data_IF_275033768974
#
_entry.id   IF_275033768974
#
_cell.length_a   1.000
_cell.length_b   1.000
_cell.length_c   1.000
_cell.angle_alpha   90.00
_cell.angle_beta   90.00
_cell.angle_gamma   90.00
#
_symmetry.space_group_name_H-M   'P 1'
#
loop_
_entity.id
_entity.type
_entity.pdbx_description
1 polymer ?
#
# COMPACT_ATOMS: atom_id res chain seq x y z
N UNK A 1 -37.58 -20.53 -9.74
CA UNK A 1 -38.22 -19.46 -7.74
C UNK A 1 -37.21 -18.65 -7.44
N UNK A 2 -37.55 -17.38 -6.68
CA UNK A 2 -36.08 -16.46 -6.96
C UNK A 2 -36.51 -16.78 -5.12
N UNK A 3 -35.33 -17.43 -4.38
CA UNK A 3 -34.88 -17.82 -3.43
C UNK A 3 -34.90 -16.88 -2.05
N UNK A 4 -35.01 -15.23 -2.62
CA UNK A 4 -34.57 -14.07 -1.43
C UNK A 4 -33.08 -13.89 -1.70
N UNK A 5 -32.49 -14.52 -2.09
CA UNK A 5 -30.87 -14.39 -2.09
C UNK A 5 -30.34 -13.14 -2.60
N UNK A 6 -29.98 -11.61 -2.01
CA UNK A 6 -29.38 -10.28 -2.12
C UNK A 6 -27.82 -10.90 -2.53
N UNK A 7 -26.98 -11.61 -1.35
CA UNK A 7 -25.83 -11.30 -1.49
C UNK A 7 -25.23 -12.48 -1.48
N UNK A 8 -24.22 -12.12 -2.72
CA UNK A 8 -23.73 -13.51 -3.45
C UNK A 8 -22.08 -13.28 -3.35
N UNK A 9 -21.35 -14.47 -2.78
CA UNK A 9 -20.08 -14.30 -2.80
C UNK A 9 -19.56 -15.55 -3.57
N UNK A 10 -18.34 -15.30 -5.17
CA UNK A 10 -18.44 -15.79 -5.91
C UNK A 10 -16.66 -16.54 -5.42
N UNK A 11 -16.47 -17.83 -5.57
CA UNK A 11 -15.28 -18.12 -5.55
C UNK A 11 -15.14 -19.32 -6.54
N UNK A 12 -13.46 -19.83 -6.76
CA UNK A 12 -13.61 -21.40 -7.23
C UNK A 12 -12.02 -20.82 -8.26
N UNK A 13 -12.45 -21.87 -9.52
CA UNK A 13 -11.08 -21.69 -10.43
C UNK A 13 -11.67 -21.55 -11.67
N UNK A 14 -10.81 -21.27 -12.96
CA UNK A 14 -10.68 -20.77 -14.05
C UNK A 14 -11.56 -19.35 -14.00
N UNK A 15 -11.27 -18.33 -13.15
CA UNK A 15 -11.67 -17.36 -12.65
C UNK A 15 -12.74 -16.26 -14.34
N UNK A 16 -11.10 -16.42 -14.74
CA UNK A 16 -11.52 -15.54 -16.56
C UNK A 16 -12.77 -16.15 -17.11
N UNK A 17 -12.95 -17.70 -16.84
CA UNK A 17 -14.39 -18.18 -17.22
C UNK A 17 -15.21 -18.44 -16.54
N UNK A 18 -15.51 -19.37 -16.07
CA UNK A 18 -16.36 -19.58 -15.06
C UNK A 18 -16.88 -18.86 -13.90
N UNK A 19 -15.87 -18.34 -13.08
CA UNK A 19 -16.57 -17.51 -12.20
C UNK A 19 -17.24 -16.41 -12.93
N UNK A 20 -16.35 -15.64 -14.24
CA UNK A 20 -16.70 -14.05 -14.07
C UNK A 20 -17.59 -14.39 -15.59
N UNK A 21 -17.97 -15.41 -16.52
CA UNK A 21 -18.34 -15.24 -17.69
C UNK A 21 -19.66 -16.19 -18.20
N UNK A 22 -19.62 -16.93 -17.12
CA UNK A 22 -21.18 -17.68 -17.33
C UNK A 22 -22.46 -17.44 -16.66
N UNK A 23 -22.99 -17.84 -17.37
CA UNK A 23 -24.50 -16.83 -17.27
C UNK A 23 -24.96 -17.19 -15.40
N UNK A 24 -24.30 -17.99 -14.74
CA UNK A 24 -24.48 -17.76 -13.36
C UNK A 24 -23.10 -17.06 -12.26
N UNK A 25 -22.71 -16.65 -13.31
CA UNK A 25 -20.87 -15.51 -12.90
C UNK A 25 -21.17 -14.36 -12.69
N UNK A 26 -19.92 -13.87 -12.33
CA UNK A 26 -19.98 -12.53 -11.95
C UNK A 26 -20.76 -11.16 -12.77
N UNK A 27 -20.68 -11.35 -13.74
CA UNK A 27 -21.28 -10.47 -14.65
C UNK A 27 -22.64 -10.20 -14.87
N UNK A 28 -23.06 -11.32 -14.76
CA UNK A 28 -24.61 -11.62 -14.96
C UNK A 28 -25.48 -11.51 -13.36
N UNK A 29 -24.64 -12.04 -12.46
CA UNK A 29 -25.43 -11.59 -10.64
C UNK A 29 -24.81 -10.17 -10.85
N UNK A 30 -24.16 -9.60 -10.70
CA UNK A 30 -23.73 -8.12 -11.01
C UNK A 30 -24.83 -7.19 -11.89
N UNK A 31 -25.45 -7.32 -13.25
CA UNK A 31 -26.15 -7.06 -14.25
C UNK A 31 -27.32 -7.24 -13.57
N UNK A 32 -27.72 -8.58 -12.35
CA UNK A 32 -29.03 -8.66 -12.53
C UNK A 32 -29.30 -7.77 -10.83
N UNK A 33 -28.33 -7.54 -10.60
CA UNK A 33 -28.71 -6.14 -9.27
C UNK A 33 -28.46 -6.99 -7.96
N UNK A 34 -27.81 -8.05 -8.23
CA UNK A 34 -27.13 -9.01 -6.98
C UNK A 34 -25.87 -7.87 -6.12
N UNK A 35 -25.69 -8.02 -4.91
CA UNK A 35 -24.76 -7.47 -4.14
C UNK A 35 -23.58 -8.52 -4.16
N UNK A 36 -23.30 -8.33 -5.37
CA UNK A 36 -21.94 -9.20 -5.35
C UNK A 36 -20.42 -9.09 -5.02
N UNK A 37 -19.85 -10.04 -4.72
CA UNK A 37 -18.44 -9.57 -4.67
C UNK A 37 -17.21 -11.56 -5.05
N UNK A 38 -16.54 -11.15 -5.67
CA UNK A 38 -15.37 -12.21 -5.63
C UNK A 38 -14.49 -12.54 -4.59
N UNK A 39 -14.36 -13.66 -4.35
CA UNK A 39 -13.58 -13.92 -2.97
C UNK A 39 -12.18 -14.17 -3.22
N UNK A 40 -11.14 -13.10 -3.55
CA UNK A 40 -9.91 -13.12 -4.63
C UNK A 40 -9.03 -14.00 -3.99
N UNK A 41 -8.68 -14.49 -2.64
CA UNK A 41 -8.01 -15.04 -2.10
C UNK A 41 -8.19 -17.02 -2.38
N UNK A 42 -9.12 -16.95 -2.61
CA UNK A 42 -10.08 -18.22 -2.59
C UNK A 42 -10.25 -18.19 -4.56
N UNK A 43 -9.76 -17.77 -5.45
CA UNK A 43 -9.89 -17.70 -7.18
C UNK A 43 -8.69 -18.26 -7.88
N UNK A 44 -8.58 -18.89 -8.54
CA UNK A 44 -7.64 -19.68 -9.47
C UNK A 44 -8.09 -19.20 -10.64
N UNK A 45 -7.16 -18.83 -11.89
CA UNK A 45 -7.47 -18.36 -13.02
C UNK A 45 -7.19 -19.17 -14.39
N UNK A 46 -7.03 -19.46 -15.66
CA UNK A 46 -7.13 -20.17 -16.47
C UNK A 46 -5.50 -18.99 -17.02
N UNK A 47 -4.94 -18.99 -16.57
CA UNK A 47 -3.51 -18.19 -17.53
C UNK A 47 -2.40 -19.14 -17.61
N UNK A 48 -1.54 -19.15 -19.17
CA UNK A 48 -0.35 -19.00 -19.43
C UNK A 48 0.45 -18.21 -19.32
N UNK A 49 1.82 -18.75 -18.29
CA UNK A 49 3.21 -17.69 -18.40
C UNK A 49 3.74 -17.26 -19.36
N UNK A 50 3.85 -18.71 -20.25
CA UNK A 50 3.61 -18.10 -21.80
C UNK A 50 3.91 -17.89 -23.01
N UNK A 51 2.62 -16.46 -22.33
CA UNK A 51 1.92 -15.63 -23.04
C UNK A 51 1.77 -14.50 -22.90
N UNK A 52 1.97 -13.17 -23.38
CA UNK A 52 2.23 -11.86 -22.87
C UNK A 52 0.61 -11.68 -21.93
N UNK A 53 1.02 -11.44 -20.70
CA UNK A 53 2.54 -10.11 -20.73
C UNK A 53 3.37 -11.18 -19.64
N UNK A 54 3.40 -12.56 -19.68
CA UNK A 54 4.91 -12.99 -19.87
C UNK A 54 5.19 -12.85 -18.09
N UNK A 55 3.52 -12.74 -17.21
CA UNK A 55 4.24 -13.28 -15.66
C UNK A 55 3.89 -14.06 -15.19
N UNK A 56 4.19 -14.73 -13.95
CA UNK A 56 3.49 -15.48 -13.06
C UNK A 56 2.35 -15.65 -13.32
N UNK A 57 1.98 -17.22 -13.01
CA UNK A 57 0.67 -17.59 -12.95
C UNK A 57 -0.01 -17.09 -11.83
N UNK A 58 -0.04 -16.55 -10.70
CA UNK A 58 -0.23 -15.72 -9.96
C UNK A 58 -0.37 -14.44 -9.81
N UNK A 59 0.36 -13.48 -10.41
CA UNK A 59 0.49 -12.44 -11.45
C UNK A 59 -0.78 -12.04 -12.08
N UNK A 60 -0.59 -13.32 -13.08
CA UNK A 60 -1.78 -13.52 -14.15
C UNK A 60 -3.30 -13.55 -13.54
N UNK A 61 -3.45 -14.22 -12.67
CA UNK A 61 -4.30 -14.21 -11.52
C UNK A 61 -4.75 -12.90 -11.07
N UNK A 62 -3.70 -12.15 -10.54
CA UNK A 62 -3.62 -10.86 -9.80
C UNK A 62 -5.05 -9.69 -10.79
N UNK A 63 -4.05 -9.62 -11.88
CA UNK A 63 -4.60 -8.61 -13.42
C UNK A 63 -5.81 -9.25 -13.38
N UNK A 64 -6.45 -10.58 -13.32
CA UNK A 64 -8.28 -11.03 -13.37
C UNK A 64 -9.07 -10.53 -12.55
N UNK A 65 -8.28 -10.73 -11.23
CA UNK A 65 -8.99 -10.09 -10.19
C UNK A 65 -8.98 -8.33 -9.99
N UNK A 66 -7.96 -7.78 -10.44
CA UNK A 66 -8.05 -6.09 -10.72
C UNK A 66 -8.86 -6.13 -11.89
N UNK A 67 -9.00 -7.01 -13.10
CA UNK A 67 -9.75 -6.28 -14.08
C UNK A 67 -11.43 -6.49 -13.42
N UNK A 68 -11.69 -7.33 -12.62
CA UNK A 68 -13.09 -7.45 -12.06
C UNK A 68 -13.19 -6.72 -11.31
N UNK A 69 -12.37 -6.05 -10.04
CA UNK A 69 -12.35 -4.79 -9.10
C UNK A 69 -13.09 -3.53 -9.79
N UNK A 70 -12.10 -3.19 -10.81
CA UNK A 70 -12.32 -2.57 -12.11
C UNK A 70 -13.91 -1.97 -12.43
N UNK A 71 -13.93 -3.33 -13.26
CA UNK A 71 -15.50 -3.45 -13.88
C UNK A 71 -16.03 -3.93 -13.80
N UNK A 72 -16.36 -4.85 -12.80
CA UNK A 72 -17.23 -5.81 -12.38
C UNK A 72 -17.90 -5.99 -11.32
N UNK A 73 -17.15 -5.84 -10.13
CA UNK A 73 -17.65 -5.81 -8.95
C UNK A 73 -16.63 -5.99 -7.58
N UNK A 74 -16.71 -5.77 -6.60
CA UNK A 74 -15.60 -5.12 -5.24
C UNK A 74 -15.58 -6.98 -5.23
N UNK A 75 -14.05 -6.91 -4.38
CA UNK A 75 -13.79 -8.42 -3.71
C UNK A 75 -13.70 -8.61 -2.16
N UNK A 76 -12.92 -9.96 -1.78
CA UNK A 76 -13.81 -9.76 -0.17
C UNK A 76 -11.80 -10.85 -0.50
N UNK A 77 -11.86 -10.68 1.04
CA UNK A 77 -10.68 -11.98 1.00
C UNK A 77 -11.28 -13.01 2.25
N UNK A 78 -11.14 -14.22 2.09
CA UNK A 78 -11.71 -15.14 3.34
C UNK A 78 -11.20 -15.26 4.95
N UNK A 79 -10.16 -13.97 5.34
CA UNK A 79 -10.25 -13.51 6.33
C UNK A 79 -11.58 -13.01 7.12
N UNK A 80 -12.85 -12.48 5.63
CA UNK A 80 -13.81 -11.73 6.21
C UNK A 80 -14.96 -12.62 7.18
N UNK A 81 -14.98 -13.67 6.86
CA UNK A 81 -15.87 -14.69 7.27
C UNK A 81 -14.87 -16.01 8.24
N UNK A 82 -13.57 -16.32 7.92
CA UNK A 82 -13.02 -17.28 8.44
C UNK A 82 -12.59 -17.22 9.71
N UNK A 83 -12.34 -15.97 10.12
CA UNK A 83 -11.64 -15.94 11.55
C UNK A 83 -10.24 -16.52 11.59
N UNK A 84 -9.60 -16.91 10.27
CA UNK A 84 -8.19 -17.23 10.04
C UNK A 84 -7.52 -16.42 8.96
N UNK A 85 -6.19 -16.56 8.99
CA UNK A 85 -5.72 -15.87 7.97
C UNK A 85 -5.88 -15.98 6.78
N UNK A 86 -5.29 -15.02 5.61
CA UNK A 86 -5.98 -15.27 4.36
C UNK A 86 -5.38 -16.06 3.81
N UNK A 87 -5.68 -17.07 2.61
CA UNK A 87 -5.38 -18.10 2.15
C UNK A 87 -4.58 -17.78 1.46
N UNK A 88 -3.38 -18.64 0.90
CA UNK A 88 -2.29 -18.09 0.46
C UNK A 88 -1.99 -19.97 -0.44
N UNK A 89 -1.47 -19.46 -1.93
CA UNK A 89 -1.63 -20.79 -2.23
C UNK A 89 0.08 -20.85 -2.14
N UNK A 90 -0.20 -22.47 -1.85
CA UNK A 90 1.51 -23.17 -0.83
C UNK A 90 2.61 -22.77 -2.20
N UNK A 91 2.18 -22.41 -3.58
CA UNK A 91 3.35 -22.40 -4.64
C UNK A 91 3.43 -20.39 -5.20
N UNK A 92 2.81 -20.49 -3.98
CA UNK A 92 2.83 -18.88 -4.55
C UNK A 92 4.03 -18.39 -3.50
N UNK A 93 5.04 -18.32 -4.11
CA UNK A 93 6.46 -17.62 -3.63
C UNK A 93 6.56 -16.02 -3.47
N UNK A 94 5.97 -15.24 -3.97
CA UNK A 94 6.66 -13.77 -4.14
C UNK A 94 6.37 -13.30 -3.01
N UNK A 95 6.88 -12.04 -2.73
CA UNK A 95 7.56 -11.40 -2.02
C UNK A 95 6.48 -10.56 -1.29
N UNK A 96 5.78 -10.63 -0.43
CA UNK A 96 4.65 -9.60 -0.46
C UNK A 96 4.15 -8.43 -0.01
N UNK A 97 4.44 -7.00 -0.33
CA UNK A 97 4.64 -5.79 -0.25
C UNK A 97 3.29 -5.33 0.11
N UNK A 98 3.48 -5.02 1.05
CA UNK A 98 1.77 -3.84 1.73
C UNK A 98 2.06 -2.30 1.60
N UNK A 99 1.00 -1.84 1.13
CA UNK A 99 1.39 -0.27 0.29
C UNK A 99 -0.09 0.24 1.53
N UNK A 100 0.64 1.11 2.82
CA UNK A 100 -0.75 1.71 3.29
C UNK A 100 -0.21 3.12 3.08
N UNK A 101 -1.93 3.48 2.26
CA UNK A 101 -1.88 4.58 0.83
C UNK A 101 -3.02 5.49 2.23
N UNK A 102 -3.03 6.71 2.79
CA UNK A 102 -3.90 7.24 3.65
C UNK A 102 -3.54 8.55 4.00
N UNK A 103 -2.92 9.45 2.34
CA UNK A 103 -2.70 11.04 2.25
C UNK A 103 -3.21 11.39 1.02
N UNK A 104 -3.38 12.99 1.00
CA UNK A 104 -4.27 13.64 0.57
C UNK A 104 -3.98 14.66 -0.09
N UNK A 105 -2.41 14.65 0.07
CA UNK A 105 -1.58 15.90 -0.83
C UNK A 105 -0.73 15.80 -1.56
N UNK A 106 -0.30 14.96 -1.99
CA UNK A 106 0.89 13.64 -2.89
C UNK A 106 0.22 13.13 -3.95
N UNK A 107 -1.00 12.64 -3.95
CA UNK A 107 -2.14 11.77 -5.05
C UNK A 107 -1.81 10.38 -4.81
N UNK A 108 -1.47 9.49 -3.87
CA UNK A 108 -0.53 8.58 -3.31
C UNK A 108 -1.72 7.46 -3.64
N UNK A 109 -3.19 7.80 -3.81
CA UNK A 109 -4.31 7.08 -4.13
C UNK A 109 -4.11 6.58 -5.21
N UNK A 110 -3.79 7.88 -6.48
CA UNK A 110 -3.57 7.52 -8.13
C UNK A 110 -2.26 6.95 -8.06
N UNK A 111 -0.87 7.37 -7.38
CA UNK A 111 0.25 7.04 -8.06
C UNK A 111 0.73 5.49 -7.45
N UNK A 112 0.35 4.88 -6.42
CA UNK A 112 0.84 4.02 -5.72
C UNK A 112 0.08 2.72 -6.60
N UNK A 113 -0.78 2.57 -7.22
CA UNK A 113 -1.63 1.85 -7.97
C UNK A 113 -0.72 1.19 -9.00
N UNK A 114 -0.48 2.30 -10.11
CA UNK A 114 0.83 2.07 -11.14
C UNK A 114 1.72 1.52 -11.04
N UNK A 115 2.65 2.44 -9.65
CA UNK A 115 4.24 1.57 -9.02
C UNK A 115 3.73 0.20 -8.62
N UNK A 116 3.09 -0.43 -8.10
CA UNK A 116 2.62 -1.73 -7.66
C UNK A 116 2.36 -2.58 -8.83
N UNK A 117 1.51 -1.98 -9.68
CA UNK A 117 1.05 -2.62 -10.89
C UNK A 117 2.20 -2.82 -11.85
N UNK A 118 3.59 -1.64 -11.54
CA UNK A 118 4.92 -2.13 -12.52
C UNK A 118 5.57 -2.80 -11.50
N UNK A 119 5.38 -3.20 -9.88
CA UNK A 119 6.33 -4.06 -8.85
C UNK A 119 6.05 -5.29 -9.56
N UNK A 120 4.77 -5.75 -9.51
CA UNK A 120 4.18 -7.34 -9.88
C UNK A 120 4.66 -7.59 -11.43
N UNK A 121 4.29 -6.52 -12.28
CA UNK A 121 4.83 -7.09 -13.46
C UNK A 121 5.94 -7.30 -14.16
N UNK A 122 6.84 -6.41 -13.04
CA UNK A 122 8.36 -6.26 -14.10
C UNK A 122 9.20 -7.62 -12.78
N UNK A 123 9.06 -7.55 -11.95
CA UNK A 123 9.74 -7.72 -10.29
C UNK A 123 8.89 -9.04 -9.89
N UNK A 124 7.71 -9.16 -9.91
CA UNK A 124 6.61 -10.62 -9.22
C UNK A 124 6.75 -10.14 -8.24
N UNK A 125 6.49 -9.20 -7.80
CA UNK A 125 5.83 -9.12 -6.12
C UNK A 125 4.74 -9.22 -6.33
N UNK A 126 3.80 -9.84 -4.73
CA UNK A 126 2.64 -9.43 -4.90
C UNK A 126 2.16 -8.34 -3.79
N UNK A 127 1.74 -7.45 -4.46
CA UNK A 127 1.15 -6.14 -3.89
C UNK A 127 0.04 -5.58 -3.23
N UNK A 128 -0.35 -5.69 -2.03
CA UNK A 128 -1.34 -5.19 -1.42
C UNK A 128 -1.22 -3.99 -1.09
N UNK A 129 -2.44 -3.09 -1.49
CA UNK A 129 -2.73 -1.79 -1.55
C UNK A 129 -3.66 -1.59 -0.74
N UNK A 130 -3.27 -1.00 0.95
CA UNK A 130 -4.62 -0.85 1.76
C UNK A 130 -4.66 0.61 1.66
N UNK A 131 -5.84 1.26 1.02
CA UNK A 131 -6.24 2.78 0.65
C UNK A 131 -7.05 3.24 2.16
N UNK A 132 -7.42 4.29 2.78
CA UNK A 132 -7.91 4.85 3.39
C UNK A 132 -8.18 6.40 3.15
N UNK A 133 -9.03 7.02 3.61
CA UNK A 133 -9.41 8.20 2.57
C UNK A 133 -8.62 9.35 2.41
N UNK A 134 -8.79 9.64 1.65
CA UNK A 134 -7.92 10.61 1.13
C UNK A 134 -8.36 12.37 1.51
N UNK A 135 -9.72 12.32 1.52
CA UNK A 135 -10.82 13.36 2.37
C UNK A 135 -10.05 13.96 3.61
N UNK A 136 -9.67 14.69 4.20
CA UNK A 136 -8.98 15.05 5.58
C UNK A 136 -10.37 15.69 6.40
N UNK A 137 -11.58 15.69 5.84
CA UNK A 137 -12.87 15.87 6.91
C UNK A 137 -13.87 14.66 6.62
N UNK A 138 -12.90 13.44 6.17
CA UNK A 138 -13.78 12.32 6.20
C UNK A 138 -14.08 11.86 7.55
N UNK A 139 -14.98 11.29 7.83
CA UNK A 139 -15.42 10.69 9.33
C UNK A 139 -14.27 9.49 9.71
N UNK A 140 -14.55 8.81 8.30
CA UNK A 140 -13.69 7.49 8.06
C UNK A 140 -12.34 7.91 7.63
N UNK A 141 -11.87 9.05 7.86
CA UNK A 141 -10.37 9.34 7.89
C UNK A 141 -9.16 8.89 8.62
N UNK A 142 -9.70 7.97 9.71
CA UNK A 142 -8.95 7.22 10.68
C UNK A 142 -9.01 5.51 10.85
N UNK A 143 -9.36 5.38 9.51
CA UNK A 143 -9.89 3.99 9.34
C UNK A 143 -9.22 3.59 7.74
N UNK A 144 -8.66 2.27 7.96
CA UNK A 144 -7.87 1.66 7.14
C UNK A 144 -8.60 -0.02 7.00
N UNK A 145 -9.25 -0.45 6.08
CA UNK A 145 -9.31 -1.79 6.02
C UNK A 145 -8.35 -2.69 5.26
N UNK A 146 -8.11 -4.19 5.94
CA UNK A 146 -7.15 -5.07 4.95
C UNK A 146 -5.82 -5.27 6.40
N UNK A 147 -5.75 -4.27 7.37
CA UNK A 147 -4.64 -4.46 7.86
C UNK A 147 -3.95 -5.60 8.86
N UNK A 148 -4.97 -6.67 8.74
CA UNK A 148 -4.43 -7.80 8.84
C UNK A 148 -3.70 -8.49 7.77
N UNK A 149 -3.59 -8.23 6.81
CA UNK A 149 -2.42 -8.77 5.44
C UNK A 149 -1.09 -8.32 6.24
N UNK A 150 -0.78 -7.53 6.82
CA UNK A 150 0.43 -7.00 7.63
C UNK A 150 0.98 -8.34 8.10
N UNK A 151 0.32 -9.17 8.81
CA UNK A 151 0.50 -10.49 9.64
C UNK A 151 1.53 -11.31 8.39
N UNK A 152 1.40 -11.39 7.38
CA UNK A 152 2.01 -11.89 5.75
C UNK A 152 3.07 -11.11 4.91
N UNK A 153 3.11 -9.38 5.55
CA UNK A 153 4.17 -9.01 4.74
C UNK A 153 5.33 -9.28 4.90
N UNK A 154 6.08 -9.60 3.69
CA UNK A 154 7.44 -9.46 3.79
C UNK A 154 8.89 -8.30 3.69
N UNK A 155 7.45 -6.99 3.39
CA UNK A 155 7.58 -5.27 3.29
C UNK A 155 6.71 -4.42 3.59
N UNK A 156 6.41 -3.56 4.47
CA UNK A 156 5.78 -2.48 4.42
C UNK A 156 6.12 -1.23 3.76
N UNK A 157 5.41 -0.53 2.62
CA UNK A 157 5.31 0.90 2.51
C UNK A 157 4.44 1.94 3.17
N UNK A 158 4.90 2.80 3.85
CA UNK A 158 3.63 3.53 4.43
C UNK A 158 3.93 5.10 3.76
N UNK A 159 2.60 5.37 3.28
CA UNK A 159 2.19 6.95 2.83
C UNK A 159 0.93 7.10 3.71
N UNK A 160 1.13 7.78 4.41
CA UNK A 160 -0.07 8.30 5.73
C UNK A 160 0.44 9.33 6.14
N UNK A 161 -0.56 10.57 6.32
CA UNK A 161 -0.48 11.70 6.79
C UNK A 161 -1.46 11.95 7.73
N UNK A 162 -1.06 12.38 8.98
CA UNK A 162 -1.65 12.36 10.15
C UNK A 162 -2.81 11.79 10.43
N UNK A 163 -2.88 10.71 10.82
CA UNK A 163 -3.97 9.33 10.93
C UNK A 163 -3.46 9.17 12.81
N UNK A 164 -4.63 8.83 13.06
CA UNK A 164 -4.75 7.94 14.29
C UNK A 164 -5.92 6.26 13.85
N UNK A 165 -5.27 5.57 13.79
CA UNK A 165 -6.18 4.59 13.24
C UNK A 165 -6.70 3.91 14.66
N UNK A 166 -7.62 3.12 14.48
CA UNK A 166 -8.12 2.53 15.92
C UNK A 166 -7.01 1.51 16.06
N UNK A 167 -7.33 0.57 17.76
CA UNK A 167 -6.08 0.39 18.14
C UNK A 167 -6.09 -1.09 17.77
N UNK A 168 -7.06 -1.55 17.40
CA UNK A 168 -6.83 -3.06 16.42
C UNK A 168 -6.10 -3.01 15.23
N UNK A 169 -6.10 -1.64 14.68
CA UNK A 169 -5.66 -1.97 13.08
C UNK A 169 -4.08 -1.26 13.27
N UNK A 170 -3.72 -0.23 13.89
CA UNK A 170 -2.32 -0.43 14.87
C UNK A 170 -1.89 -1.14 15.44
N UNK A 171 -2.60 -2.33 16.07
CA UNK A 171 -1.49 -3.46 16.48
C UNK A 171 -0.92 -4.38 15.67
N UNK A 172 -1.72 -4.81 14.38
CA UNK A 172 -1.11 -5.32 13.20
C UNK A 172 -0.10 -4.55 12.69
N UNK A 173 0.10 -3.05 12.81
CA UNK A 173 1.32 -2.53 12.00
C UNK A 173 2.33 -2.75 13.31
N UNK A 174 2.11 -2.44 14.37
CA UNK A 174 3.11 -2.95 15.75
C UNK A 174 3.68 -3.86 15.44
N UNK A 175 2.95 -4.93 15.14
CA UNK A 175 3.30 -6.59 15.52
C UNK A 175 4.11 -7.15 13.81
N UNK A 176 3.94 -5.74 12.85
CA UNK A 176 4.69 -5.92 12.10
C UNK A 176 6.15 -5.68 11.97
N UNK A 177 6.54 -4.51 12.33
CA UNK A 177 7.17 -4.26 12.79
C UNK A 177 8.33 -4.70 13.77
N UNK A 178 7.90 -5.70 14.38
CA UNK A 178 8.92 -6.44 14.74
C UNK A 178 9.79 -7.44 14.63
N UNK A 179 9.44 -7.46 13.25
CA UNK A 179 10.06 -8.43 12.45
C UNK A 179 10.38 -8.15 10.74
N UNK A 180 9.94 -7.04 10.10
CA UNK A 180 9.65 -6.98 9.23
C UNK A 180 10.35 -5.03 8.88
N UNK A 181 10.87 -4.99 7.52
CA UNK A 181 11.68 -3.75 6.96
C UNK A 181 10.32 -2.82 6.71
N UNK A 182 10.78 -1.55 6.65
CA UNK A 182 9.80 -0.79 6.22
C UNK A 182 10.28 0.46 5.26
N UNK A 183 9.38 0.85 4.68
CA UNK A 183 9.92 2.07 3.77
C UNK A 183 8.76 2.90 3.86
N UNK A 184 9.16 4.30 4.39
CA UNK A 184 8.99 5.37 4.57
C UNK A 184 8.47 6.08 3.56
N UNK A 185 7.73 6.96 2.86
CA UNK A 185 7.54 8.17 1.90
C UNK A 185 6.85 9.19 2.62
N UNK A 186 7.45 10.40 1.86
CA UNK A 186 7.05 11.85 2.16
C UNK A 186 6.18 11.76 3.64
N UNK A 187 5.23 11.83 3.86
CA UNK A 187 4.54 12.47 5.20
C UNK A 187 4.25 11.17 6.14
N UNK A 188 5.13 9.85 5.75
CA UNK A 188 5.13 8.99 6.88
C UNK A 188 5.99 9.80 7.89
N UNK A 189 6.93 10.57 8.05
CA UNK A 189 7.12 10.99 9.23
C UNK A 189 6.80 11.78 10.53
N UNK A 190 5.81 11.96 9.85
CA UNK A 190 4.09 12.45 10.26
C UNK A 190 3.18 11.54 10.34
N UNK A 191 3.04 10.63 9.93
CA UNK A 191 1.64 8.96 9.53
C UNK A 191 1.16 9.41 11.17
N UNK A 192 1.34 9.29 12.03
CA UNK A 192 0.54 8.55 13.04
C UNK A 192 0.53 9.69 13.91
N UNK A 193 0.72 11.19 13.59
CA UNK A 193 0.22 12.23 14.63
C UNK A 193 -0.88 12.99 14.57
N UNK A 194 -2.07 13.23 14.92
CA UNK A 194 -2.66 13.75 14.19
C UNK A 194 -2.85 15.36 15.21
N UNK A 195 -1.80 15.59 15.97
CA UNK A 195 -1.39 16.63 16.69
C UNK A 195 -2.99 16.67 17.79
N UNK A 196 -2.94 15.43 18.83
CA UNK A 196 -3.72 15.46 19.85
C UNK A 196 -5.45 15.42 19.66
N UNK A 197 -5.01 15.23 17.93
CA UNK A 197 -6.92 14.90 17.63
C UNK A 197 -7.27 14.09 17.49
N UNK A 198 -6.76 12.70 18.15
CA UNK A 198 -7.07 11.39 17.72
C UNK A 198 -8.52 11.26 18.42
N UNK A 199 -9.51 10.89 17.41
CA UNK A 199 -10.84 10.18 17.82
C UNK A 199 -10.37 8.99 19.31
N UNK A 200 -11.21 8.91 20.18
CA UNK A 200 -11.65 8.02 21.10
C UNK A 200 -11.39 6.09 20.77
N UNK A 201 -10.43 5.65 21.28
CA UNK A 201 -10.55 4.22 20.59
C UNK A 201 -9.28 4.39 19.52
N UNK A 202 -8.92 5.43 19.01
CA UNK A 202 -7.81 5.29 18.12
C UNK A 202 -6.46 5.40 18.97
N UNK A 203 -5.37 5.29 18.02
CA UNK A 203 -3.66 5.65 19.16
C UNK A 203 -3.30 6.63 18.08
N UNK A 204 -2.22 7.50 18.77
CA UNK A 204 -1.26 7.95 17.88
C UNK A 204 0.11 7.42 18.62
N UNK A 205 0.84 7.59 17.21
CA UNK A 205 2.09 7.37 17.46
C UNK A 205 3.12 8.62 17.11
N UNK A 206 3.11 9.58 17.81
CA UNK A 206 3.94 10.61 17.85
C UNK A 206 5.46 10.98 17.53
N UNK A 207 5.71 9.84 18.35
CA UNK A 207 7.57 9.45 18.03
C UNK A 207 7.92 8.40 16.59
N UNK A 208 6.95 7.86 16.01
CA UNK A 208 6.69 6.99 15.16
C UNK A 208 8.54 7.44 14.27
N UNK A 209 8.47 8.70 13.87
CA UNK A 209 9.56 8.90 13.07
C UNK A 209 10.46 8.85 13.67
N UNK A 210 11.28 9.12 15.02
CA UNK A 210 12.46 9.22 15.55
C UNK A 210 12.89 7.60 16.10
N UNK A 211 11.79 6.52 16.32
CA UNK A 211 11.60 5.47 17.23
C UNK A 211 12.00 4.46 16.25
N UNK A 212 11.10 4.71 14.58
CA UNK A 212 11.06 3.41 13.90
C UNK A 212 12.11 4.21 12.03
N UNK A 213 11.63 5.25 11.84
CA UNK A 213 12.28 5.62 10.47
C UNK A 213 13.74 6.32 10.58
N UNK A 214 13.92 6.68 12.21
CA UNK A 214 15.33 7.68 12.82
C UNK A 214 15.74 8.97 11.92
N UNK A 215 14.61 9.36 11.51
CA UNK A 215 13.94 11.07 11.23
C UNK A 215 13.59 11.81 12.73
N UNK A 216 13.70 13.13 12.05
CA UNK A 216 13.40 14.06 13.46
C UNK A 216 12.21 15.12 12.87
N UNK A 217 11.11 14.80 12.17
CA UNK A 217 10.42 15.99 11.77
C UNK A 217 10.03 17.12 12.27
N UNK A 218 10.00 18.18 11.81
CA UNK A 218 9.90 19.28 12.57
C UNK A 218 8.77 20.28 11.58
N UNK A 219 9.02 20.10 10.46
CA UNK A 219 7.97 20.77 9.45
C UNK A 219 8.64 20.92 8.08
N UNK A 220 8.34 22.08 7.07
CA UNK A 220 9.11 21.54 5.95
C UNK A 220 9.28 23.37 5.38
N UNK A 221 10.33 23.90 4.89
CA UNK A 221 11.00 25.16 3.97
C UNK A 221 9.20 24.91 2.61
N UNK A 222 8.47 25.90 3.15
CA UNK A 222 7.34 25.89 2.39
C UNK A 222 7.48 26.00 0.56
N UNK A 223 5.97 26.08 -0.13
CA UNK A 223 6.28 25.90 -1.48
C UNK A 223 7.06 26.98 -2.05
N UNK A 224 7.80 26.63 -3.16
CA UNK A 224 9.15 27.68 -4.34
C UNK A 224 10.25 27.31 -4.04
N UNK A 225 11.22 26.83 -3.11
CA UNK A 225 12.09 27.00 -3.48
C UNK A 225 12.61 25.26 -3.77
N UNK A 226 13.36 25.41 -5.20
CA UNK A 226 13.25 24.03 -5.90
C UNK A 226 14.83 23.64 -5.21
N UNK A 227 14.76 21.97 -4.58
CA UNK A 227 15.55 21.52 -3.78
C UNK A 227 16.49 20.95 -4.88
N UNK A 228 18.16 21.22 -4.97
CA UNK A 228 18.82 20.19 -5.14
C UNK A 228 19.44 19.59 -4.53
N UNK A 229 19.02 18.33 -5.34
CA UNK A 229 19.68 16.36 -4.84
C UNK A 229 20.70 15.99 -4.40
N UNK A 230 21.76 15.69 -3.72
CA UNK A 230 23.09 15.19 -3.73
C UNK A 230 23.19 14.11 -3.47
N UNK A 231 24.32 13.60 -3.67
CA UNK A 231 24.52 12.10 -2.64
C UNK A 231 25.31 12.60 -1.72
N UNK A 232 24.77 12.17 -0.18
CA UNK A 232 25.40 12.34 0.83
C UNK A 232 26.83 11.48 0.76
N UNK A 233 27.93 12.44 1.40
CA UNK A 233 28.90 11.89 2.03
C UNK A 233 29.08 10.24 2.68
N UNK A 234 29.73 9.87 1.91
CA UNK A 234 29.95 8.08 2.28
C UNK A 234 28.92 7.32 1.77
N UNK A 235 28.24 8.10 0.60
CA UNK A 235 27.12 7.33 0.39
C UNK A 235 27.18 6.86 -1.34
N UNK A 236 28.17 7.06 -2.03
CA UNK A 236 28.87 6.97 -3.37
C UNK A 236 28.51 5.52 -3.50
N UNK A 237 28.18 4.80 -4.31
CA UNK A 237 27.89 3.71 -4.96
C UNK A 237 26.98 2.40 -3.69
N UNK A 238 26.19 3.18 -2.81
CA UNK A 238 25.27 2.55 -2.09
C UNK A 238 24.26 1.74 -3.35
N UNK A 239 23.86 0.59 -3.53
CA UNK A 239 22.90 -0.54 -4.14
C UNK A 239 21.86 0.48 -4.76
N UNK A 240 21.18 1.28 -3.37
CA UNK A 240 19.91 1.53 -3.79
C UNK A 240 19.92 2.53 -4.42
N UNK A 241 21.19 3.74 -4.93
CA UNK A 241 21.34 4.40 -5.77
C UNK A 241 22.07 4.14 -6.95
N UNK A 242 22.25 2.54 -7.27
CA UNK A 242 22.61 2.35 -8.49
C UNK A 242 21.43 2.80 -9.30
N UNK A 243 21.94 3.01 -10.88
CA UNK A 243 21.03 3.80 -12.33
C UNK A 243 20.81 5.28 -11.89
N UNK A 244 21.14 5.38 -10.70
CA UNK A 244 20.32 7.00 -10.10
C UNK A 244 21.02 8.01 -10.75
N UNK A 245 20.87 9.13 -11.27
CA UNK A 245 21.28 10.51 -12.14
C UNK A 245 21.41 11.19 -10.94
N UNK A 246 22.69 11.85 -10.69
CA UNK A 246 22.72 12.81 -9.78
C UNK A 246 23.67 13.68 -10.47
N UNK A 247 23.44 15.15 -9.45
CA UNK A 247 22.61 15.56 -8.95
C UNK A 247 21.41 15.77 -10.21
N UNK A 248 19.89 15.92 -8.65
CA UNK A 248 19.06 16.28 -9.81
C UNK A 248 17.37 17.17 -9.27
N UNK A 249 17.53 17.78 -9.54
CA UNK A 249 16.19 18.98 -8.81
C UNK A 249 14.86 18.56 -8.58
N UNK A 250 14.49 18.82 -7.47
CA UNK A 250 13.29 18.56 -6.85
C UNK A 250 12.14 19.63 -6.79
N UNK A 251 10.85 19.88 -7.12
CA UNK A 251 9.96 20.26 -6.92
C UNK A 251 9.36 19.67 -5.51
N UNK A 252 9.31 19.35 -4.53
CA UNK A 252 8.69 19.01 -3.80
C UNK A 252 9.23 19.70 -2.55
N UNK A 253 8.64 20.54 -1.56
CA UNK A 253 8.68 21.01 -0.40
C UNK A 253 9.94 20.15 0.63
N UNK A 254 10.85 20.73 0.59
CA UNK A 254 12.05 20.46 1.78
C UNK A 254 12.07 20.06 2.87
N UNK A 255 12.19 19.01 3.68
CA UNK A 255 11.39 18.58 5.34
C UNK A 255 12.34 19.01 6.06
N UNK A 256 12.00 19.54 6.98
CA UNK A 256 13.29 20.18 8.52
C UNK A 256 13.43 18.41 9.44
N UNK A 257 14.12 17.90 9.15
CA UNK A 257 14.56 16.32 9.55
C UNK A 257 15.66 16.32 10.17
N UNK A 258 16.84 17.27 10.67
CA UNK A 258 17.57 17.27 10.99
C UNK A 258 17.41 17.58 12.70
N UNK A 259 18.44 16.74 13.81
CA UNK A 259 19.44 15.79 13.14
C UNK A 259 18.59 14.54 13.39
N UNK A 260 19.60 13.35 12.41
CA UNK A 260 18.70 12.52 12.31
C UNK A 260 19.67 11.57 13.19
N UNK A 261 18.55 9.92 13.76
CA UNK A 261 19.11 9.07 14.61
C UNK A 261 20.73 8.87 14.00
N UNK A 262 21.64 8.48 15.28
CA UNK A 262 22.79 8.10 14.94
C UNK A 262 23.13 6.71 14.42
N UNK A 263 21.90 5.86 13.97
CA UNK A 263 21.81 4.80 13.30
C UNK A 263 21.35 5.12 11.57
N UNK A 264 21.10 5.91 11.49
CA UNK A 264 20.48 6.47 10.04
C UNK A 264 22.10 6.69 9.40
N UNK A 265 21.60 6.20 7.87
CA UNK A 265 22.79 6.37 6.82
C UNK A 265 22.09 7.42 5.57
N UNK A 266 22.59 8.53 5.75
CA UNK A 266 22.06 8.99 5.24
C UNK A 266 22.67 8.58 3.50
N UNK A 267 21.73 8.68 2.61
CA UNK A 267 21.79 8.72 1.37
C UNK A 267 22.02 9.78 0.34
N UNK A 268 20.80 10.61 0.67
CA UNK A 268 20.81 11.90 -0.18
C UNK A 268 20.83 12.60 0.56
N UNK A 269 21.34 14.48 0.46
CA UNK A 269 21.08 15.70 0.55
C UNK A 269 20.56 16.58 -0.47
N UNK A 270 18.99 17.22 0.53
CA UNK A 270 18.73 18.57 -0.36
C UNK A 270 19.05 19.69 0.28
N UNK A 271 19.41 20.59 -0.89
CA UNK A 271 19.85 21.80 -0.32
C UNK A 271 18.90 23.00 -0.92
N UNK A 272 18.43 24.16 -0.32
CA UNK A 272 17.81 25.08 -0.99
C UNK A 272 18.99 26.19 -0.89
N UNK A 273 18.41 27.63 -1.36
CA UNK A 273 18.84 28.63 -0.92
C UNK A 273 19.29 29.19 0.39
N UNK A 274 20.20 30.03 0.81
CA UNK A 274 20.05 30.51 2.02
C UNK A 274 19.84 29.42 3.27
N UNK A 275 19.57 28.38 3.47
CA UNK A 275 19.49 27.18 3.79
C UNK A 275 20.61 26.59 4.23
N UNK A 276 20.58 25.53 5.47
CA UNK A 276 22.29 24.49 5.58
C UNK A 276 21.74 22.98 5.44
N UNK A 277 22.53 22.61 4.68
CA UNK A 277 21.72 21.30 4.35
C UNK A 277 21.45 20.17 5.23
#
# INVERSE_FOLDING_TARGET
>A
QHLGIDNIILMGVHTNMCVLGRPFGLRNMARYGRNVVLMRDMTDTMYNSRMHPFVSHFTGTDLIVKHIEKFVCPTITSTAFAGRQQFCFKNDKRLRVVFISAEGEYKAAETLPEFAHELETKYGLCCELLQGSTDSRSKERNYISGMEVLSKADLALVFVRRRAFQAEQMKYFRDYLDRGPLIGLRTASHAFDTRGNAPDGHVEWRKFDPEVLGGNYHGHYGSGPVTTVTVAAGAKGHPILAGVQMPFMSNGSLYEVSPLSRSAKRLLIGTIPNKEP
#
